data_IF_057059127211
#
_entry.id   IF_057059127211
#
_cell.length_a   1.000
_cell.length_b   1.000
_cell.length_c   1.000
_cell.angle_alpha   90.00
_cell.angle_beta   90.00
_cell.angle_gamma   90.00
#
_symmetry.space_group_name_H-M   'P 1'
#
loop_
_entity.id
_entity.type
_entity.pdbx_description
1 polymer ?
#
# COMPACT_ATOMS: atom_id res chain seq x y z
N UNK A 1 19.85 -23.00 -33.97
CA UNK A 1 19.56 -21.99 -33.87
C UNK A 1 18.97 -21.97 -32.73
N UNK A 2 19.56 -21.47 -31.41
CA UNK A 2 18.61 -21.34 -30.28
C UNK A 2 18.15 -20.36 -30.37
N UNK A 3 16.51 -20.19 -30.35
CA UNK A 3 15.77 -19.25 -30.10
C UNK A 3 16.43 -18.80 -28.43
N UNK A 4 17.16 -17.61 -28.16
CA UNK A 4 16.92 -16.82 -27.09
C UNK A 4 15.69 -16.25 -26.83
N UNK A 5 14.56 -17.18 -25.92
CA UNK A 5 13.55 -16.99 -25.47
C UNK A 5 14.35 -16.64 -23.80
N UNK A 6 14.73 -15.04 -24.32
CA UNK A 6 14.66 -13.82 -23.39
C UNK A 6 13.37 -14.63 -21.75
N UNK A 7 13.36 -14.81 -21.46
CA UNK A 7 12.19 -15.15 -20.05
C UNK A 7 12.69 -14.01 -19.36
N UNK A 8 11.70 -12.70 -19.93
CA UNK A 8 11.98 -11.65 -19.42
C UNK A 8 10.91 -11.60 -18.20
N UNK A 9 11.17 -12.27 -17.24
CA UNK A 9 10.20 -12.79 -16.49
C UNK A 9 9.70 -10.83 -15.46
N UNK A 10 8.72 -10.77 -15.57
CA UNK A 10 8.12 -8.91 -15.18
C UNK A 10 8.19 -9.45 -13.41
N UNK A 11 8.98 -8.47 -12.71
CA UNK A 11 8.61 -8.45 -11.22
C UNK A 11 7.46 -8.28 -10.69
N UNK A 12 7.36 -8.37 -9.58
CA UNK A 12 6.53 -8.38 -8.85
C UNK A 12 6.15 -7.28 -7.90
N UNK A 13 4.33 -6.94 -7.77
CA UNK A 13 4.05 -5.55 -7.16
C UNK A 13 3.68 -6.26 -6.04
N UNK A 14 4.20 -5.57 -4.96
CA UNK A 14 3.57 -5.99 -3.72
C UNK A 14 3.57 -4.80 -2.64
N UNK A 15 2.05 -4.91 -2.19
CA UNK A 15 1.40 -3.87 -1.10
C UNK A 15 1.13 -4.29 -0.22
N UNK A 16 1.88 -3.28 0.50
CA UNK A 16 1.36 -3.56 2.29
C UNK A 16 0.74 -2.29 2.81
N UNK A 17 -0.18 -3.13 3.30
CA UNK A 17 -1.74 -2.08 3.96
C UNK A 17 -1.14 -1.72 5.27
N UNK A 18 -1.01 -0.68 5.91
CA UNK A 18 -0.77 -0.43 7.22
C UNK A 18 -0.44 0.62 7.97
N UNK A 19 0.20 1.23 7.44
CA UNK A 19 1.44 2.56 7.96
C UNK A 19 1.58 3.31 6.42
N UNK A 20 2.01 5.16 6.98
CA UNK A 20 1.54 5.83 6.19
C UNK A 20 3.01 6.18 5.49
N UNK A 21 2.98 6.48 4.00
CA UNK A 21 3.51 7.33 3.18
C UNK A 21 3.01 7.73 1.74
N UNK A 22 2.44 8.21 1.48
CA UNK A 22 2.53 8.99 0.17
C UNK A 22 3.87 9.64 -0.53
N UNK A 23 4.10 9.06 -1.96
CA UNK A 23 5.43 10.36 -1.87
C UNK A 23 5.07 11.69 -2.60
N UNK A 24 6.14 12.25 -1.31
CA UNK A 24 5.88 13.85 -0.75
C UNK A 24 6.87 14.33 -1.75
N UNK A 25 7.27 13.83 -2.85
CA UNK A 25 8.24 14.54 -3.43
C UNK A 25 7.43 15.51 -4.74
N UNK A 26 6.54 15.32 -5.06
CA UNK A 26 5.97 15.91 -6.57
C UNK A 26 4.98 16.95 -6.20
N UNK A 27 4.46 17.45 -6.37
CA UNK A 27 3.59 19.19 -6.30
C UNK A 27 2.28 18.39 -5.95
N UNK A 28 1.73 17.40 -6.05
CA UNK A 28 0.39 16.46 -5.94
C UNK A 28 0.91 16.11 -4.25
N UNK A 29 2.46 15.64 -3.99
CA UNK A 29 2.75 15.05 -2.61
C UNK A 29 3.12 16.25 -1.86
N UNK A 30 3.14 17.40 -1.86
CA UNK A 30 3.62 18.39 -1.24
C UNK A 30 1.82 19.21 -1.13
N UNK A 31 0.72 19.26 -1.90
CA UNK A 31 -0.27 19.40 -1.63
C UNK A 31 -1.04 18.37 -0.35
N UNK A 32 -0.74 17.28 -0.70
CA UNK A 32 -1.32 16.17 0.17
C UNK A 32 -0.40 16.60 1.86
N UNK A 33 1.17 16.80 1.62
CA UNK A 33 1.61 16.94 3.13
C UNK A 33 1.30 18.20 3.66
N UNK A 34 0.47 18.86 2.87
CA UNK A 34 0.45 20.71 3.18
C UNK A 34 -1.06 20.39 4.55
N UNK A 35 -2.25 19.10 3.68
CA UNK A 35 -3.36 18.68 4.22
C UNK A 35 -2.96 17.79 5.51
N UNK A 36 -1.99 16.75 5.29
CA UNK A 36 -2.03 16.30 6.59
C UNK A 36 -1.30 16.65 7.82
N UNK A 37 -0.78 18.37 7.31
CA UNK A 37 0.31 18.84 8.18
C UNK A 37 -0.93 19.89 9.10
N UNK A 38 -2.52 20.03 8.75
CA UNK A 38 -3.17 20.53 8.95
C UNK A 38 -2.84 22.11 8.32
N UNK A 39 -2.25 22.38 7.17
CA UNK A 39 -1.71 23.93 7.19
C UNK A 39 -2.86 24.48 5.71
N UNK A 40 -3.59 23.20 5.09
CA UNK A 40 -4.61 23.54 4.08
C UNK A 40 -5.59 23.14 4.24
N UNK A 41 -7.32 23.84 4.43
CA UNK A 41 -8.12 23.23 4.91
C UNK A 41 -8.66 22.50 3.23
N UNK A 42 -8.75 21.65 2.86
CA UNK A 42 -9.12 21.10 1.47
C UNK A 42 -10.18 19.85 2.21
N UNK A 43 -11.52 19.77 0.94
CA UNK A 43 -13.05 19.45 1.00
C UNK A 43 -11.99 17.24 1.44
N UNK A 44 -12.82 17.03 1.87
CA UNK A 44 -12.38 15.39 1.90
C UNK A 44 -12.65 14.89 0.34
N UNK A 45 -13.47 15.14 -0.88
CA UNK A 45 -13.48 14.52 -1.97
C UNK A 45 -12.04 15.49 -2.92
N UNK A 46 -12.00 16.67 -2.78
CA UNK A 46 -10.83 16.90 -3.48
C UNK A 46 -9.12 15.75 -2.61
N UNK A 47 -9.30 16.17 -1.16
CA UNK A 47 -8.08 14.67 -0.76
C UNK A 47 -8.26 13.70 -1.84
N UNK A 48 -9.33 13.22 -1.14
CA UNK A 48 -9.56 11.49 -2.21
C UNK A 48 -9.00 11.80 -3.54
N UNK A 49 -8.77 13.36 -4.16
CA UNK A 49 -8.82 12.63 -5.79
C UNK A 49 -7.24 13.15 -5.90
N UNK A 50 -6.87 13.88 -4.81
CA UNK A 50 -4.94 14.40 -4.42
C UNK A 50 -4.02 13.01 -4.71
N UNK A 51 -4.97 12.35 -3.52
CA UNK A 51 -4.40 11.18 -3.19
C UNK A 51 -4.05 10.36 -4.60
N UNK A 52 -5.72 10.04 -4.80
CA UNK A 52 -5.64 9.14 -6.28
C UNK A 52 -4.64 9.58 -7.68
N UNK A 53 -4.53 10.87 -7.84
CA UNK A 53 -3.69 11.64 -8.42
C UNK A 53 -2.09 11.23 -8.33
N UNK A 54 -1.53 11.13 -7.21
CA UNK A 54 -0.32 11.07 -6.52
C UNK A 54 -0.37 9.81 -7.01
N UNK A 55 -1.04 8.50 -7.16
CA UNK A 55 -0.95 7.27 -8.21
C UNK A 55 -0.19 6.76 -8.89
N UNK A 56 -1.88 8.17 -9.92
CA UNK A 56 -1.43 7.74 -11.33
C UNK A 56 0.06 8.38 -11.83
N UNK A 57 0.60 9.47 -11.18
CA UNK A 57 1.68 9.87 -11.53
C UNK A 57 2.76 9.26 -11.57
N UNK A 58 2.67 8.05 -10.49
CA UNK A 58 3.72 6.94 -10.34
C UNK A 58 3.50 5.97 -11.47
N UNK A 59 2.28 5.70 -12.13
CA UNK A 59 2.03 4.40 -12.59
C UNK A 59 2.94 4.43 -13.78
N UNK A 60 3.60 5.35 -14.70
CA UNK A 60 4.04 4.80 -15.98
C UNK A 60 5.22 4.53 -15.29
N UNK A 61 6.05 4.67 -14.00
CA UNK A 61 7.35 4.59 -13.51
C UNK A 61 7.48 3.40 -12.99
N UNK A 62 6.30 2.65 -12.45
CA UNK A 62 6.33 1.39 -11.82
C UNK A 62 6.25 0.56 -12.85
N UNK A 63 5.49 0.55 -13.84
CA UNK A 63 4.92 -0.05 -14.96
C UNK A 63 6.76 -0.86 -15.68
N UNK A 64 6.87 0.71 -15.73
CA UNK A 64 8.47 0.77 -16.69
C UNK A 64 9.34 -0.69 -15.58
N UNK A 65 9.82 -0.35 -14.10
CA UNK A 65 10.42 -0.78 -13.57
C UNK A 65 9.98 -2.72 -13.45
N UNK A 66 8.65 -2.65 -12.98
CA UNK A 66 7.90 -3.72 -13.47
C UNK A 66 8.38 -5.01 -14.73
N UNK A 67 8.34 -4.23 -15.53
CA UNK A 67 8.70 -5.00 -17.47
C UNK A 67 10.10 -4.69 -16.92
N UNK A 68 10.74 -4.40 -16.12
CA UNK A 68 12.59 -4.67 -16.37
C UNK A 68 13.22 -5.10 -15.32
N UNK A 69 12.40 -6.31 -15.03
CA UNK A 69 12.57 -7.18 -13.76
C UNK A 69 12.15 -6.83 -12.28
N UNK A 70 12.13 -5.55 -11.76
CA UNK A 70 12.54 -5.17 -10.73
C UNK A 70 10.90 -5.42 -10.04
N UNK A 71 10.84 -6.09 -8.68
CA UNK A 71 10.17 -6.20 -7.98
C UNK A 71 9.77 -4.97 -7.09
N UNK A 72 8.44 -4.61 -6.96
CA UNK A 72 8.49 -3.02 -6.21
C UNK A 72 7.18 -3.30 -4.64
N UNK A 73 7.95 -2.97 -3.32
CA UNK A 73 7.04 -3.05 -2.43
C UNK A 73 6.59 -1.48 -2.01
N UNK A 74 5.36 -1.93 -1.93
CA UNK A 74 5.10 -0.21 -2.04
C UNK A 74 3.98 -0.13 -0.55
N UNK A 75 4.38 1.02 0.39
CA UNK A 75 3.24 0.89 1.16
C UNK A 75 2.25 1.98 1.07
N UNK A 76 1.02 1.03 1.43
CA UNK A 76 -0.02 1.64 0.99
C UNK A 76 -0.81 2.45 -0.56
N UNK A 77 -1.79 1.46 -1.28
CA UNK A 77 -2.00 1.69 -2.17
C UNK A 77 -3.37 2.20 -2.43
N UNK A 78 -4.31 1.70 -3.49
CA UNK A 78 -5.29 2.42 -3.51
C UNK A 78 -6.42 1.79 -2.66
N UNK A 79 -6.03 0.54 -1.74
CA UNK A 79 -7.19 0.23 -0.67
C UNK A 79 -7.44 1.23 0.49
N UNK A 80 -6.33 2.05 1.13
CA UNK A 80 -5.98 2.96 2.11
C UNK A 80 -6.84 4.28 1.72
N UNK A 81 -6.78 4.51 0.34
CA UNK A 81 -7.26 5.60 -0.44
C UNK A 81 -9.19 5.45 -0.28
N UNK A 82 -9.41 4.20 -0.96
CA UNK A 82 -10.97 3.77 -0.47
C UNK A 82 -11.20 3.83 1.07
N UNK A 83 -10.87 3.09 1.63
CA UNK A 83 -10.79 2.66 3.01
C UNK A 83 -10.75 4.16 3.91
N UNK A 84 -10.17 5.55 3.74
CA UNK A 84 -10.00 6.36 4.41
C UNK A 84 -11.19 7.39 4.18
N UNK A 85 -11.39 7.32 2.54
CA UNK A 85 -12.13 8.51 2.04
C UNK A 85 -14.23 7.79 2.74
N UNK A 86 -14.09 6.65 2.40
CA UNK A 86 -15.40 6.04 2.87
C UNK A 86 -15.72 5.88 3.98
N UNK A 87 -14.71 6.12 5.13
CA UNK A 87 -14.62 6.04 6.60
C UNK A 87 -15.18 7.31 6.84
N UNK A 88 -15.08 8.54 6.20
CA UNK A 88 -15.56 9.72 6.22
C UNK A 88 -16.85 10.09 5.74
N UNK A 89 -17.42 9.33 5.16
CA UNK A 89 -19.18 9.17 4.80
C UNK A 89 -18.91 9.10 2.91
N UNK A 90 -17.58 9.25 2.43
CA UNK A 90 -17.74 9.25 1.01
C UNK A 90 -18.37 8.16 0.32
N UNK A 91 -19.12 8.18 -1.07
CA UNK A 91 -19.79 6.39 -1.55
C UNK A 91 -18.48 6.35 -1.77
N UNK A 92 -18.49 4.77 -1.48
CA UNK A 92 -17.18 3.79 -1.79
C UNK A 92 -16.99 3.58 -3.37
N UNK A 93 -18.13 3.57 -4.16
CA UNK A 93 -18.56 3.41 -5.77
C UNK A 93 -17.68 4.18 -6.20
N UNK A 94 -17.92 6.10 -5.55
CA UNK A 94 -17.02 7.17 -6.14
C UNK A 94 -15.37 7.02 -5.71
N UNK A 95 -15.11 6.74 -4.31
CA UNK A 95 -13.73 5.92 -4.02
C UNK A 95 -13.22 5.32 -4.85
N UNK A 96 -13.96 4.32 -5.21
CA UNK A 96 -13.23 3.19 -6.16
C UNK A 96 -12.63 4.02 -8.02
N UNK A 97 -13.88 4.80 -8.66
CA UNK A 97 -14.09 5.27 -9.25
C UNK A 97 -12.15 5.82 -9.98
N UNK A 98 -11.83 6.59 -8.82
CA UNK A 98 -10.44 7.65 -9.93
C UNK A 98 -9.04 6.38 -9.90
N UNK A 99 -9.82 5.23 -8.83
CA UNK A 99 -8.84 4.11 -8.96
C UNK A 99 -8.29 3.39 -10.19
N UNK A 100 -9.34 3.19 -10.95
CA UNK A 100 -9.84 2.55 -11.79
C UNK A 100 -8.82 2.59 -12.71
N UNK A 101 -7.90 1.40 -13.07
CA UNK A 101 -6.69 1.59 -14.32
C UNK A 101 -5.14 1.31 -13.81
N UNK A 102 -5.32 1.48 -12.34
CA UNK A 102 -3.85 1.76 -11.58
C UNK A 102 -3.55 0.61 -11.81
N UNK A 103 -2.53 -0.10 -11.50
CA UNK A 103 -1.61 -1.23 -11.37
C UNK A 103 -2.53 -2.17 -10.40
N UNK A 104 -2.58 -3.35 -10.99
CA UNK A 104 -2.83 -4.66 -9.87
C UNK A 104 -2.30 -5.18 -9.01
N UNK A 105 -1.91 -5.22 -7.72
CA UNK A 105 -0.77 -5.99 -6.94
C UNK A 105 -0.90 -7.49 -7.44
N UNK A 106 0.56 -7.85 -6.90
CA UNK A 106 0.46 -9.34 -7.19
C UNK A 106 0.19 -9.74 -5.73
N UNK A 107 0.60 -9.21 -4.65
CA UNK A 107 0.27 -9.45 -3.69
C UNK A 107 -0.20 -8.43 -2.29
N UNK A 108 -1.37 -8.44 -2.02
CA UNK A 108 -1.59 -7.21 -0.97
C UNK A 108 -1.65 -8.27 0.77
N UNK A 109 -0.97 -7.51 1.36
CA UNK A 109 -0.40 -7.72 2.98
C UNK A 109 -1.08 -6.63 3.69
N UNK A 110 -2.33 -7.06 4.28
CA UNK A 110 -2.59 -6.41 5.48
C UNK A 110 -2.14 -6.78 6.27
N UNK A 111 -1.62 -5.51 7.30
CA UNK A 111 -1.55 -5.70 8.68
C UNK A 111 -2.60 -5.82 9.55
N UNK A 112 -3.50 -6.91 9.39
CA UNK A 112 -4.35 -6.61 10.81
C UNK A 112 -3.73 -6.66 11.96
N UNK A 113 -3.86 -5.71 12.67
CA UNK A 113 -4.02 -5.16 14.82
C UNK A 113 -4.79 -5.08 14.98
N UNK A 114 -4.96 -5.69 16.30
CA UNK A 114 -6.28 -5.04 17.50
C UNK A 114 -5.27 -3.95 17.93
N UNK A 115 -6.74 -2.79 17.84
CA UNK A 115 -6.59 -1.88 18.12
C UNK A 115 -6.11 -1.97 20.25
N UNK A 116 -6.19 -2.60 20.40
CA UNK A 116 -5.81 -3.65 22.00
C UNK A 116 -4.80 -3.40 22.17
N UNK A 117 -4.17 -3.50 20.84
CA UNK A 117 -2.67 -4.07 21.35
C UNK A 117 -1.67 -2.56 20.56
N UNK A 118 -2.75 -1.67 20.12
CA UNK A 118 -2.03 -0.12 19.53
C UNK A 118 -2.40 0.54 20.58
N UNK A 119 -1.95 0.33 21.76
CA UNK A 119 -1.74 1.55 22.37
C UNK A 119 -0.95 3.07 21.75
N UNK A 120 -1.95 3.50 21.41
CA UNK A 120 -1.42 5.17 20.53
C UNK A 120 -0.57 6.11 21.74
N UNK A 121 -0.44 5.57 23.09
CA UNK A 121 0.37 6.12 24.19
C UNK A 121 2.02 5.64 24.08
N UNK A 122 1.86 4.62 23.77
CA UNK A 122 3.30 3.77 23.50
C UNK A 122 4.79 4.37 23.07
N UNK A 123 5.26 4.38 22.96
CA UNK A 123 6.95 4.99 22.48
C UNK A 123 6.85 4.14 20.55
N UNK A 124 7.26 4.41 19.68
CA UNK A 124 7.05 4.28 18.03
C UNK A 124 8.26 2.96 18.36
N UNK A 125 8.89 3.51 19.24
CA UNK A 125 10.36 2.34 19.48
C UNK A 125 9.66 0.91 19.74
N UNK A 126 8.54 1.00 21.00
CA UNK A 126 8.06 0.08 21.52
C UNK A 126 6.98 -0.69 20.74
N UNK A 127 6.51 0.05 19.85
CA UNK A 127 4.93 -0.63 18.71
C UNK A 127 6.14 -1.23 18.03
N UNK A 128 7.47 -0.55 17.72
CA UNK A 128 8.17 -1.44 16.60
C UNK A 128 8.87 -3.27 16.58
N UNK A 129 9.19 -2.85 17.82
CA UNK A 129 9.61 -3.95 18.93
C UNK A 129 8.52 -5.40 18.67
N UNK A 130 7.47 -4.86 19.26
CA UNK A 130 6.06 -6.00 18.97
C UNK A 130 5.53 -6.16 17.56
N UNK A 131 5.99 -5.65 17.06
CA UNK A 131 5.18 -5.74 16.15
C UNK A 131 6.51 -6.45 14.79
N UNK A 132 7.43 -6.07 15.13
CA UNK A 132 8.95 -6.84 15.03
C UNK A 132 8.62 -9.00 15.71
N UNK A 133 8.10 -8.81 16.45
CA UNK A 133 8.13 -9.80 17.18
C UNK A 133 6.79 -10.64 16.47
N UNK A 134 5.57 -9.87 16.63
CA UNK A 134 4.60 -10.71 16.12
C UNK A 134 4.44 -10.90 14.39
N UNK A 135 5.44 -9.72 13.46
CA UNK A 135 5.96 -10.32 12.13
C UNK A 135 6.89 -11.83 12.33
N UNK A 136 7.68 -11.80 13.19
CA UNK A 136 8.65 -12.84 13.25
C UNK A 136 7.88 -14.10 13.22
N UNK A 137 7.52 -13.97 14.59
CA UNK A 137 6.36 -15.28 15.34
C UNK A 137 5.40 -16.00 13.87
N UNK A 138 4.35 -14.42 13.46
CA UNK A 138 3.48 -15.22 11.97
C UNK A 138 4.57 -15.73 10.98
N UNK A 139 5.39 -15.32 10.27
CA UNK A 139 6.52 -16.04 9.39
C UNK A 139 6.69 -17.29 10.40
N UNK A 140 7.17 -17.71 11.36
CA UNK A 140 8.06 -18.69 11.93
C UNK A 140 6.86 -19.74 11.85
N UNK A 141 5.87 -19.45 12.48
CA UNK A 141 4.40 -20.66 12.68
C UNK A 141 3.81 -20.75 11.57
N UNK A 142 3.79 -19.96 10.66
CA UNK A 142 2.99 -20.14 9.68
C UNK A 142 4.10 -20.78 8.15
N UNK A 143 5.37 -20.36 7.99
CA UNK A 143 6.19 -20.98 7.11
C UNK A 143 6.93 -22.15 7.60
N UNK A 144 7.51 -22.50 8.46
CA UNK A 144 7.80 -23.73 8.85
C UNK A 144 6.49 -24.73 8.96
N UNK A 145 5.40 -24.64 8.90
CA UNK A 145 4.43 -25.27 8.60
C UNK A 145 3.92 -26.00 7.07
N UNK A 146 5.18 -25.36 6.27
CA UNK A 146 5.17 -25.48 5.16
C UNK A 146 4.46 -24.98 3.89
N UNK A 147 3.08 -23.85 4.85
CA UNK A 147 2.37 -23.33 4.08
C UNK A 147 2.90 -21.72 3.30
N UNK A 148 2.84 -21.78 2.17
CA UNK A 148 3.16 -20.73 1.16
C UNK A 148 1.99 -19.49 1.11
N UNK A 149 3.05 -18.42 1.33
CA UNK A 149 2.14 -17.15 2.03
C UNK A 149 0.88 -17.14 0.95
N UNK A 150 0.47 -17.36 -0.12
CA UNK A 150 -0.75 -17.21 -0.74
C UNK A 150 -1.95 -17.54 -0.07
N UNK A 151 -1.74 -18.54 0.48
CA UNK A 151 -2.53 -19.40 1.96
C UNK A 151 -3.40 -18.61 3.00
N UNK A 152 -2.59 -17.69 3.16
CA UNK A 152 -3.33 -16.67 4.16
C UNK A 152 -4.75 -15.87 4.16
N UNK A 153 -5.05 -16.08 2.20
CA UNK A 153 -6.45 -15.86 2.17
C UNK A 153 -7.67 -16.08 1.54
N UNK A 154 -7.12 -17.69 1.73
CA UNK A 154 -8.76 -18.44 1.45
C UNK A 154 -9.10 -18.81 2.80
N UNK A 155 -10.07 -18.42 3.18
CA UNK A 155 -11.02 -18.36 3.66
C UNK A 155 -12.80 -18.41 2.93
#
# INVERSE_FOLDING_TARGET
MESNENNNVRGALIVFEGLDRSDRNTCVGQMISSYLANKSQLDDQTVHQLFSANRWEKRSLMESKLKSGTNLIVDRYSYSGVAFSSAKGLDIEWCKAPERGLLAPDLVVYLNISPEIIDACLPVEAVEKQLKELGLDCITTTCRKGKVLSSLWLR
#
